data_IF_584754147839
#
_entry.id   IF_584754147839
#
_cell.length_a   1.000
_cell.length_b   1.000
_cell.length_c   1.000
_cell.angle_alpha   90.00
_cell.angle_beta   90.00
_cell.angle_gamma   90.00
#
_symmetry.space_group_name_H-M   'P 1'
#
loop_
_entity.id
_entity.type
_entity.pdbx_description
1 polymer ?
#
# COMPACT_ATOMS: atom_id res chain seq x y z
N UNK A 1 -34.56 -25.15 -14.77
CA UNK A 1 -34.46 -26.13 -13.52
C UNK A 1 -32.51 -25.19 -12.84
N UNK A 2 -32.36 -24.03 -12.09
CA UNK A 2 -31.07 -23.58 -11.95
C UNK A 2 -30.40 -24.21 -11.29
N UNK A 3 -29.01 -24.30 -12.21
CA UNK A 3 -28.28 -24.78 -11.88
C UNK A 3 -27.39 -24.38 -11.02
N UNK A 4 -26.86 -25.14 -9.13
CA UNK A 4 -26.32 -24.21 -8.63
C UNK A 4 -24.87 -23.88 -9.39
N UNK A 5 -24.28 -22.59 -9.76
CA UNK A 5 -22.94 -22.57 -9.27
C UNK A 5 -22.12 -22.62 -8.92
N UNK A 6 -21.74 -23.79 -8.19
CA UNK A 6 -20.50 -23.95 -7.03
C UNK A 6 -19.26 -23.22 -7.25
N UNK A 7 -18.65 -22.71 -6.56
CA UNK A 7 -17.42 -22.01 -7.09
C UNK A 7 -16.58 -22.08 -5.67
N UNK A 8 -15.57 -23.08 -6.31
CA UNK A 8 -15.01 -23.75 -5.58
C UNK A 8 -13.74 -22.60 -4.42
N UNK A 9 -13.87 -21.81 -4.60
CA UNK A 9 -12.94 -20.45 -4.18
C UNK A 9 -14.02 -20.12 -2.86
N UNK A 10 -15.32 -20.09 -2.80
CA UNK A 10 -16.48 -19.83 -1.25
C UNK A 10 -16.40 -20.88 -0.15
N UNK A 11 -16.53 -20.28 0.54
CA UNK A 11 -17.04 -21.42 1.55
C UNK A 11 -18.17 -20.58 2.18
N UNK A 12 -18.92 -21.39 3.11
CA UNK A 12 -19.94 -21.48 3.79
C UNK A 12 -19.89 -21.81 5.33
N UNK A 13 -20.00 -20.87 6.05
CA UNK A 13 -19.72 -21.03 7.82
C UNK A 13 -21.11 -20.91 8.46
N UNK A 14 -21.25 -21.91 9.17
CA UNK A 14 -23.03 -20.87 10.24
C UNK A 14 -22.14 -20.03 11.45
N UNK A 15 -23.11 -19.08 11.03
CA UNK A 15 -23.31 -17.40 11.98
C UNK A 15 -22.54 -17.92 13.97
N UNK A 16 -22.78 -18.78 14.24
CA UNK A 16 -23.06 -19.29 15.71
C UNK A 16 -21.04 -20.30 15.70
N UNK A 17 -20.93 -20.52 14.66
CA UNK A 17 -19.78 -21.61 14.94
C UNK A 17 -18.30 -20.39 14.42
N UNK A 18 -17.46 -21.19 16.04
CA UNK A 18 -16.15 -20.42 16.31
C UNK A 18 -15.35 -20.09 14.86
N UNK A 19 -14.80 -19.31 15.16
CA UNK A 19 -13.71 -18.85 13.97
C UNK A 19 -12.58 -19.75 13.72
N UNK A 20 -12.46 -20.78 12.31
CA UNK A 20 -11.14 -21.81 12.21
C UNK A 20 -10.13 -20.91 12.50
N UNK A 21 -9.57 -22.22 13.89
CA UNK A 21 -7.76 -21.64 13.75
C UNK A 21 -7.18 -21.76 12.20
N UNK A 22 -6.54 -21.01 11.94
CA UNK A 22 -5.39 -20.98 10.61
C UNK A 22 -4.58 -21.85 11.13
N UNK A 23 -4.59 -23.17 10.28
CA UNK A 23 -3.00 -24.10 10.84
C UNK A 23 -1.47 -23.18 10.86
N UNK A 24 -0.87 -23.10 11.48
CA UNK A 24 0.59 -22.37 11.20
C UNK A 24 1.12 -23.25 10.17
N UNK A 25 1.22 -22.40 9.29
CA UNK A 25 1.63 -23.27 7.74
C UNK A 25 3.24 -23.44 8.69
N UNK A 26 3.33 -24.62 8.51
CA UNK A 26 4.98 -24.28 9.01
C UNK A 26 6.24 -24.55 8.00
N UNK A 27 5.62 -23.67 7.52
CA UNK A 27 6.75 -23.35 6.78
C UNK A 27 7.86 -22.49 7.51
N UNK A 28 9.41 -23.07 7.02
CA UNK A 28 10.13 -21.86 7.51
C UNK A 28 10.39 -20.53 7.43
N UNK A 29 10.24 -19.78 8.93
CA UNK A 29 10.43 -18.63 8.95
C UNK A 29 11.53 -17.70 7.72
N UNK A 30 10.40 -16.54 6.16
CA UNK A 30 11.12 -16.57 5.91
C UNK A 30 12.46 -15.74 6.47
N UNK A 31 13.03 -15.37 7.38
CA UNK A 31 14.28 -14.67 8.11
C UNK A 31 15.35 -16.63 7.90
N UNK A 32 14.37 -17.46 8.69
CA UNK A 32 14.87 -18.29 8.76
C UNK A 32 15.78 -19.18 7.35
N UNK A 33 14.92 -18.76 6.55
CA UNK A 33 15.16 -19.37 4.82
C UNK A 33 16.10 -18.26 4.18
N UNK A 34 16.57 -17.33 4.93
CA UNK A 34 17.34 -16.28 4.21
C UNK A 34 18.68 -16.55 5.05
N UNK A 35 18.49 -16.90 6.09
CA UNK A 35 19.83 -17.40 6.83
C UNK A 35 20.16 -18.31 6.48
N UNK A 36 18.88 -19.48 6.20
CA UNK A 36 20.05 -20.99 5.65
C UNK A 36 20.46 -21.15 4.34
N UNK A 37 20.46 -20.00 3.12
CA UNK A 37 20.94 -19.48 2.22
C UNK A 37 22.47 -18.63 2.13
N UNK A 38 22.35 -18.13 3.61
CA UNK A 38 23.68 -17.08 3.61
C UNK A 38 23.27 -15.55 3.45
N UNK A 39 22.22 -14.85 2.87
CA UNK A 39 21.59 -14.51 2.35
C UNK A 39 21.27 -13.16 3.39
N UNK A 40 20.97 -13.34 4.55
CA UNK A 40 20.82 -12.71 6.01
C UNK A 40 22.21 -12.87 6.42
N UNK A 41 22.68 -11.49 6.61
CA UNK A 41 23.71 -11.07 7.59
C UNK A 41 23.62 -10.25 8.35
N UNK A 42 24.11 -10.12 9.65
CA UNK A 42 24.15 -9.02 10.13
C UNK A 42 25.07 -8.28 9.68
N UNK A 43 24.61 -6.78 10.13
CA UNK A 43 24.81 -5.24 9.37
C UNK A 43 26.20 -5.12 10.48
N UNK A 44 27.12 -4.49 9.98
CA UNK A 44 28.71 -4.39 10.73
C UNK A 44 27.68 -2.67 10.95
N UNK A 45 28.35 -2.39 12.07
CA UNK A 45 28.02 -1.16 12.58
C UNK A 45 28.86 -0.16 11.37
N UNK A 46 27.61 0.40 10.72
CA UNK A 46 28.09 1.69 10.39
C UNK A 46 28.05 3.00 10.93
N UNK A 47 29.49 3.70 11.20
CA UNK A 47 28.97 5.05 11.76
C UNK A 47 28.33 5.53 10.91
N UNK A 48 27.00 6.35 11.14
CA UNK A 48 26.24 7.01 10.61
C UNK A 48 26.82 8.45 10.13
N UNK A 49 27.45 8.51 9.55
CA UNK A 49 27.99 9.67 8.82
C UNK A 49 26.77 10.06 8.24
N UNK A 50 25.83 10.77 8.68
CA UNK A 50 25.02 11.31 8.36
C UNK A 50 25.45 12.85 7.30
N UNK A 51 25.69 12.05 5.96
CA UNK A 51 26.35 13.33 4.76
C UNK A 51 25.14 14.34 5.03
N UNK A 52 25.55 15.54 5.85
CA UNK A 52 24.65 16.69 5.79
C UNK A 52 24.25 17.16 4.79
N UNK A 53 22.69 16.82 4.87
CA UNK A 53 22.29 17.14 3.30
C UNK A 53 22.50 18.10 3.53
N UNK A 54 23.09 18.57 2.44
CA UNK A 54 23.40 20.30 1.70
C UNK A 54 21.76 20.28 1.15
N UNK A 55 21.13 20.97 2.07
CA UNK A 55 19.75 21.55 1.61
C UNK A 55 19.78 22.41 0.31
N UNK A 56 20.15 21.98 -0.80
CA UNK A 56 20.12 22.87 -2.10
C UNK A 56 18.51 23.05 -2.58
N UNK A 57 18.48 24.28 -2.28
CA UNK A 57 17.19 24.84 -1.89
C UNK A 57 15.97 24.92 -2.99
N UNK A 58 15.06 23.64 -2.53
CA UNK A 58 14.47 23.57 -3.29
C UNK A 58 13.30 24.70 -4.02
N UNK A 59 13.53 25.57 -3.14
CA UNK A 59 12.67 26.94 -3.69
C UNK A 59 13.71 27.26 -4.78
N UNK A 60 14.43 27.40 -5.42
CA UNK A 60 15.18 27.80 -6.91
C UNK A 60 14.72 26.54 -8.10
N UNK A 61 14.22 25.61 -7.56
CA UNK A 61 13.36 24.94 -8.43
C UNK A 61 12.01 25.10 -8.93
N UNK A 62 11.26 25.08 -7.84
CA UNK A 62 9.71 26.02 -8.23
C UNK A 62 9.88 27.36 -8.63
N UNK A 63 10.02 27.61 -9.83
CA UNK A 63 9.82 28.61 -10.31
C UNK A 63 8.44 29.57 -9.96
N UNK A 64 9.50 30.73 -9.23
CA UNK A 64 8.79 32.28 -8.71
C UNK A 64 7.60 32.39 -9.17
N UNK A 65 6.66 32.42 -8.32
CA UNK A 65 5.52 33.15 -8.27
C UNK A 65 4.32 32.79 -9.23
N UNK A 66 3.81 31.61 -9.35
CA UNK A 66 2.56 31.65 -10.25
C UNK A 66 1.13 31.71 -9.38
N UNK A 67 1.24 32.76 -9.05
CA UNK A 67 -0.08 33.58 -8.78
C UNK A 67 -1.79 33.01 -9.42
N UNK A 68 -1.68 31.67 -9.59
CA UNK A 68 -2.78 31.52 -10.04
C UNK A 68 -4.04 32.47 -9.65
N UNK A 69 -4.25 33.73 -10.47
CA UNK A 69 -5.70 34.43 -10.29
C UNK A 69 -6.51 33.66 -10.12
N UNK A 70 -7.28 33.21 -8.77
CA UNK A 70 -8.41 33.02 -8.06
C UNK A 70 -9.85 33.77 -9.06
N UNK A 71 -9.76 33.53 -10.19
CA UNK A 71 -11.12 34.54 -10.53
C UNK A 71 -11.92 33.63 -11.76
N UNK A 72 -11.91 32.35 -12.15
CA UNK A 72 -13.08 31.78 -13.13
C UNK A 72 -13.87 31.64 -12.31
N UNK A 73 -14.73 32.20 -11.47
CA UNK A 73 -15.84 31.59 -10.88
C UNK A 73 -16.99 31.30 -11.83
N UNK A 74 -16.53 30.99 -12.92
CA UNK A 74 -17.39 30.79 -13.93
C UNK A 74 -18.24 29.08 -14.48
N UNK A 75 -19.38 28.43 -13.99
CA UNK A 75 -19.94 27.69 -14.53
C UNK A 75 -19.41 26.01 -15.02
N UNK A 76 -19.65 24.88 -13.77
CA UNK A 76 -19.77 23.70 -14.52
C UNK A 76 -20.86 23.45 -13.81
N UNK A 77 -22.43 23.83 -14.91
CA UNK A 77 -23.83 23.62 -14.73
C UNK A 77 -23.61 22.06 -14.96
N UNK A 78 -23.14 21.03 -14.13
CA UNK A 78 -23.31 19.81 -14.55
C UNK A 78 -25.22 19.51 -14.42
N UNK A 79 -26.28 19.93 -15.58
CA UNK A 79 -27.19 18.96 -16.02
C UNK A 79 -27.65 18.18 -16.22
N UNK A 80 -27.28 16.94 -15.59
CA UNK A 80 -27.63 15.91 -16.08
C UNK A 80 -28.73 15.18 -15.09
N UNK A 81 -29.91 15.37 -15.47
CA UNK A 81 -30.94 14.65 -15.70
C UNK A 81 -31.81 13.58 -14.82
N UNK A 82 -32.37 14.04 -13.42
CA UNK A 82 -32.73 13.40 -12.40
C UNK A 82 -34.76 13.39 -12.57
N UNK A 83 -35.13 11.89 -13.01
CA UNK A 83 -36.40 11.63 -13.24
C UNK A 83 -37.49 12.17 -14.42
#
# INVERSE_FOLDING_TARGET
MSSKIYNPSLQQVPRSAKAPILPSSGESSILAWLESIGRLRSREPQESFLDEAESEEISDLMGGDDSFDVDDDDDLSLDEDDD
#
